data_IF_081091082650
#
_entry.id   IF_081091082650
#
_cell.length_a   1.000
_cell.length_b   1.000
_cell.length_c   1.000
_cell.angle_alpha   90.00
_cell.angle_beta   90.00
_cell.angle_gamma   90.00
#
_symmetry.space_group_name_H-M   'P 1'
#
loop_
_entity.id
_entity.type
_entity.pdbx_description
1 polymer ?
#
# COMPACT_ATOMS: atom_id res chain seq x y z
N UNK A 1 8.06 44.83 -16.40
CA UNK A 1 8.24 43.97 -17.24
C UNK A 1 9.46 43.12 -16.55
N UNK A 2 9.69 42.21 -15.74
CA UNK A 2 10.58 41.03 -14.96
C UNK A 2 11.29 40.32 -16.20
N UNK A 3 12.60 40.08 -16.16
CA UNK A 3 13.34 39.34 -16.91
C UNK A 3 12.89 37.58 -16.64
N UNK A 4 12.01 37.14 -16.02
CA UNK A 4 11.70 35.92 -15.49
C UNK A 4 10.26 36.10 -16.20
N UNK A 5 9.88 36.41 -16.48
CA UNK A 5 8.55 36.66 -17.31
C UNK A 5 9.03 36.08 -18.73
N UNK A 6 10.36 36.18 -19.52
CA UNK A 6 10.32 35.66 -20.97
C UNK A 6 10.92 34.64 -21.07
N UNK A 7 11.15 33.57 -19.77
CA UNK A 7 11.56 32.21 -20.06
C UNK A 7 10.58 31.25 -20.19
N UNK A 8 9.22 31.67 -20.10
CA UNK A 8 7.95 30.89 -19.96
C UNK A 8 7.40 30.77 -21.38
N UNK A 9 8.09 31.33 -22.02
CA UNK A 9 7.29 31.72 -23.37
C UNK A 9 8.17 30.80 -24.89
N UNK A 10 9.28 30.10 -24.33
CA UNK A 10 9.86 29.07 -25.15
C UNK A 10 9.14 27.80 -25.62
N UNK A 11 8.94 27.81 -26.88
CA UNK A 11 7.88 26.67 -27.20
C UNK A 11 9.13 25.17 -26.88
N UNK A 12 7.96 24.27 -26.78
CA UNK A 12 8.80 23.05 -26.16
C UNK A 12 9.42 22.63 -27.09
N UNK A 13 10.91 22.56 -26.97
CA UNK A 13 12.20 22.46 -27.75
C UNK A 13 11.41 20.19 -28.00
N UNK A 14 11.22 19.80 -29.02
CA UNK A 14 11.20 18.44 -29.23
C UNK A 14 12.08 18.13 -28.65
N UNK A 15 12.38 16.86 -27.84
CA UNK A 15 13.75 16.44 -27.55
C UNK A 15 14.07 15.85 -28.66
N UNK A 16 15.45 16.07 -28.84
CA UNK A 16 16.12 14.81 -30.34
C UNK A 16 15.91 13.61 -29.86
N UNK A 17 15.55 13.34 -30.87
CA UNK A 17 15.31 11.83 -31.44
C UNK A 17 16.82 11.63 -31.14
N UNK A 18 17.36 10.61 -30.07
CA UNK A 18 18.37 10.30 -29.49
C UNK A 18 18.90 9.11 -30.66
N UNK A 19 19.58 9.71 -32.03
CA UNK A 19 20.29 8.83 -32.87
C UNK A 19 21.57 7.30 -31.79
N UNK A 20 20.75 6.74 -32.36
CA UNK A 20 21.62 4.88 -31.98
C UNK A 20 22.68 5.11 -33.05
N UNK A 21 23.78 5.42 -31.71
CA UNK A 21 25.41 5.73 -32.63
C UNK A 21 25.80 6.68 -31.77
N UNK A 22 25.77 6.84 -30.09
CA UNK A 22 26.60 7.56 -29.57
C UNK A 22 27.54 6.98 -28.48
N UNK A 23 27.90 5.93 -28.58
CA UNK A 23 29.46 6.09 -28.05
C UNK A 23 30.51 7.45 -27.64
N UNK A 24 29.73 7.67 -26.27
CA UNK A 24 30.94 8.26 -25.52
C UNK A 24 30.46 8.50 -23.99
N UNK A 25 31.58 7.77 -23.78
CA UNK A 25 31.67 8.08 -21.84
C UNK A 25 31.69 8.17 -20.79
N UNK A 26 29.94 7.89 -20.84
CA UNK A 26 28.92 8.30 -19.86
C UNK A 26 29.55 7.10 -18.78
N UNK A 27 30.24 7.63 -17.47
CA UNK A 27 30.06 6.81 -16.10
C UNK A 27 28.90 6.05 -15.76
N UNK A 28 29.02 4.70 -15.90
CA UNK A 28 28.35 3.88 -15.62
C UNK A 28 26.87 4.03 -14.30
N UNK A 29 26.04 4.21 -14.57
CA UNK A 29 25.03 4.38 -13.28
C UNK A 29 25.23 3.09 -12.53
N UNK A 30 25.96 3.84 -11.44
CA UNK A 30 26.15 2.74 -9.86
C UNK A 30 25.27 1.56 -10.30
N UNK A 31 25.81 0.85 -10.84
CA UNK A 31 25.05 -1.06 -10.42
C UNK A 31 24.31 -1.01 -9.10
N UNK A 32 23.17 -0.43 -8.81
CA UNK A 32 23.16 -0.95 -7.46
C UNK A 32 23.41 -2.63 -7.71
N UNK A 33 24.16 -2.84 -6.41
CA UNK A 33 24.40 -3.83 -6.18
C UNK A 33 23.31 -5.36 -5.72
N UNK A 34 23.04 -5.94 -6.81
CA UNK A 34 22.05 -6.81 -6.56
C UNK A 34 22.32 -8.16 -5.56
N UNK A 35 22.34 -7.88 -4.38
CA UNK A 35 22.42 -8.69 -3.26
C UNK A 35 22.03 -10.17 -4.66
N UNK A 36 22.69 -11.82 -3.25
CA UNK A 36 22.83 -12.60 -3.74
C UNK A 36 20.83 -13.18 -4.11
N UNK A 37 20.99 -13.72 -5.42
CA UNK A 37 19.71 -13.89 -5.85
C UNK A 37 18.49 -14.36 -4.87
N UNK A 38 17.86 -13.90 -4.40
CA UNK A 38 16.75 -14.29 -3.44
C UNK A 38 15.71 -15.36 -4.06
N UNK A 39 15.07 -15.95 -3.09
CA UNK A 39 14.49 -17.42 -3.52
C UNK A 39 13.31 -16.55 -4.53
N UNK A 40 12.86 -17.16 -5.24
CA UNK A 40 11.44 -17.05 -6.01
C UNK A 40 10.51 -16.58 -4.94
N UNK A 41 9.88 -15.89 -5.05
CA UNK A 41 8.24 -15.28 -4.61
C UNK A 41 7.52 -16.38 -3.99
N UNK A 42 7.70 -17.16 -4.86
CA UNK A 42 6.65 -18.44 -4.96
C UNK A 42 7.59 -20.08 -4.82
N UNK A 43 8.62 -19.86 -4.66
CA UNK A 43 9.37 -21.03 -3.65
C UNK A 43 8.50 -21.84 -2.12
N UNK A 44 8.43 -23.32 -2.15
CA UNK A 44 7.90 -23.57 -1.53
C UNK A 44 8.21 -23.21 0.14
N UNK A 45 9.81 -22.68 0.17
CA UNK A 45 9.98 -22.56 1.55
C UNK A 45 9.87 -21.00 1.38
N UNK A 46 9.28 -19.91 0.86
CA UNK A 46 9.05 -18.81 1.33
C UNK A 46 7.25 -18.85 1.77
N UNK A 47 7.11 -19.79 0.66
CA UNK A 47 4.99 -19.97 1.01
C UNK A 47 5.05 -20.65 2.54
N UNK A 48 5.76 -21.44 3.20
CA UNK A 48 6.27 -22.15 4.35
C UNK A 48 6.02 -20.57 5.26
N UNK A 49 7.57 -20.01 5.14
CA UNK A 49 7.49 -18.82 6.11
C UNK A 49 6.74 -18.09 6.27
N UNK A 50 5.74 -17.29 4.94
CA UNK A 50 4.81 -16.63 4.51
C UNK A 50 3.40 -17.66 5.94
N UNK A 51 3.03 -18.57 5.81
CA UNK A 51 1.56 -19.73 6.14
C UNK A 51 2.31 -19.32 7.59
N UNK A 52 3.74 -19.47 7.85
CA UNK A 52 4.26 -19.72 9.31
C UNK A 52 4.17 -18.93 10.21
N UNK A 53 4.26 -17.58 9.51
CA UNK A 53 4.14 -15.80 10.42
C UNK A 53 2.67 -15.54 10.28
N UNK A 54 1.65 -16.37 9.19
CA UNK A 54 0.61 -15.84 9.18
C UNK A 54 -0.21 -16.49 10.30
N UNK A 55 0.44 -17.57 10.63
CA UNK A 55 -0.21 -18.58 11.29
C UNK A 55 0.14 -18.19 13.39
N UNK A 56 1.14 -17.58 12.93
CA UNK A 56 1.68 -17.05 14.27
C UNK A 56 1.39 -16.06 14.76
N UNK A 57 0.78 -15.04 13.72
CA UNK A 57 0.77 -14.08 14.05
C UNK A 57 -1.08 -14.05 14.84
N UNK A 58 -1.54 -14.73 13.79
CA UNK A 58 -3.15 -14.92 13.84
C UNK A 58 -3.27 -15.56 15.89
N UNK A 59 -2.43 -16.83 15.76
CA UNK A 59 -2.60 -17.27 17.18
C UNK A 59 -2.13 -16.84 18.02
N UNK A 60 -1.42 -15.48 18.16
CA UNK A 60 -1.35 -14.41 19.29
C UNK A 60 -2.65 -13.58 18.83
N UNK A 61 -2.79 -13.04 18.01
CA UNK A 61 -4.19 -12.54 18.07
C UNK A 61 -5.58 -13.01 19.26
N UNK A 62 -5.69 -14.25 18.58
CA UNK A 62 -6.57 -15.19 19.51
C UNK A 62 -6.22 -15.39 20.85
N UNK A 63 -4.58 -15.72 20.95
CA UNK A 63 -4.60 -15.40 22.42
C UNK A 63 -5.12 -13.96 23.24
N UNK A 64 -4.89 -12.98 22.40
CA UNK A 64 -5.14 -11.44 22.93
C UNK A 64 -6.54 -11.57 22.64
N UNK A 65 -7.77 -11.90 22.17
CA UNK A 65 -9.00 -11.97 22.09
C UNK A 65 -9.16 -10.92 21.24
N UNK A 66 -8.26 -10.73 19.94
CA UNK A 66 -8.12 -9.51 19.56
C UNK A 66 -9.59 -9.76 18.59
N UNK A 67 -10.47 -10.17 17.78
CA UNK A 67 -11.48 -10.37 17.28
C UNK A 67 -12.62 -10.42 18.01
N UNK A 68 -12.49 -11.33 18.81
CA UNK A 68 -13.64 -11.24 20.01
C UNK A 68 -13.89 -10.02 20.79
N UNK A 69 -12.89 -9.24 21.37
CA UNK A 69 -12.84 -7.94 21.55
C UNK A 69 -13.52 -7.01 20.79
N UNK A 70 -13.04 -6.62 19.58
CA UNK A 70 -13.40 -5.79 18.01
C UNK A 70 -15.35 -6.02 18.04
N UNK A 71 -15.29 -7.40 18.48
CA UNK A 71 -16.65 -7.15 18.02
C UNK A 71 -17.88 -7.10 18.76
N UNK A 72 -17.27 -7.30 20.23
CA UNK A 72 -18.48 -7.25 21.02
C UNK A 72 -17.80 -6.61 22.38
N UNK A 73 -16.77 -6.18 22.38
CA UNK A 73 -16.50 -5.43 23.84
C UNK A 73 -16.99 -3.82 23.46
N UNK A 74 -17.69 -3.22 24.58
CA UNK A 74 -18.28 -1.93 24.21
C UNK A 74 -17.12 -0.54 24.59
N UNK A 75 -16.06 -1.07 25.27
CA UNK A 75 -14.98 0.32 25.35
C UNK A 75 -14.11 0.60 24.28
N UNK A 76 -14.44 -0.35 23.43
CA UNK A 76 -13.61 -0.22 21.48
C UNK A 76 -14.32 0.75 20.76
N UNK A 77 -14.27 1.91 20.21
CA UNK A 77 -14.73 2.55 19.52
C UNK A 77 -14.77 2.43 18.14
N UNK A 78 -16.34 1.86 18.02
CA UNK A 78 -16.51 1.23 16.84
C UNK A 78 -16.74 2.14 15.71
N UNK A 79 -16.95 3.36 16.06
CA UNK A 79 -17.17 4.70 15.34
C UNK A 79 -15.59 4.75 14.41
N UNK A 80 -14.24 5.01 15.18
CA UNK A 80 -12.97 4.97 15.32
C UNK A 80 -12.74 3.57 13.90
N UNK A 81 -13.16 2.84 14.32
CA UNK A 81 -12.71 1.66 13.95
C UNK A 81 -13.17 1.70 12.53
N UNK A 82 -14.62 2.01 12.27
CA UNK A 82 -15.34 2.01 11.01
C UNK A 82 -14.95 3.17 10.20
N UNK A 83 -14.03 4.25 10.73
CA UNK A 83 -13.45 5.13 10.45
C UNK A 83 -12.37 4.59 9.36
N UNK A 84 -11.34 3.86 10.57
CA UNK A 84 -10.18 3.07 9.40
C UNK A 84 -10.52 2.23 8.92
N UNK A 85 -11.52 1.45 8.88
CA UNK A 85 -11.69 0.66 7.93
C UNK A 85 -12.19 0.95 6.31
N UNK A 86 -12.93 2.27 6.64
CA UNK A 86 -12.86 3.15 5.44
C UNK A 86 -11.95 3.36 4.84
N UNK A 87 -11.12 4.20 5.48
CA UNK A 87 -9.62 4.48 5.30
C UNK A 87 -8.20 3.53 4.41
N UNK A 88 -8.61 2.16 5.02
CA UNK A 88 -8.56 1.42 4.51
C UNK A 88 -8.48 1.04 3.03
N UNK A 89 -9.97 1.03 2.70
CA UNK A 89 -10.83 0.95 1.71
C UNK A 89 -10.54 1.77 0.89
N UNK A 90 -10.24 2.97 1.55
CA UNK A 90 -9.78 3.98 0.24
C UNK A 90 -8.21 3.70 -0.41
N UNK A 91 -7.56 3.43 0.61
CA UNK A 91 -6.13 3.22 -0.01
C UNK A 91 -6.01 2.46 -0.65
N UNK A 92 -6.86 0.92 -0.65
CA UNK A 92 -7.47 0.22 -1.83
C UNK A 92 -7.96 0.59 -3.39
N UNK A 93 -8.78 1.64 -3.17
CA UNK A 93 -9.36 2.41 -4.14
C UNK A 93 -7.89 3.02 -4.96
N UNK A 94 -7.15 3.75 -4.11
CA UNK A 94 -6.48 4.53 -4.82
C UNK A 94 -4.89 3.73 -5.87
N UNK A 95 -5.16 2.27 -4.69
CA UNK A 95 -3.90 1.40 -5.71
C UNK A 95 -4.34 1.13 -6.72
N UNK A 96 -6.14 0.29 -6.62
CA UNK A 96 -6.33 -0.07 -8.16
C UNK A 96 -6.55 0.95 -9.04
N UNK A 97 -7.10 2.14 -8.82
CA UNK A 97 -7.00 3.49 -9.52
C UNK A 97 -5.58 3.46 -10.29
N UNK A 98 -4.55 4.03 -9.69
CA UNK A 98 -3.42 3.70 -10.41
C UNK A 98 -2.83 2.54 -11.53
N UNK A 99 -3.01 0.94 -10.60
CA UNK A 99 -3.09 -0.06 -11.21
C UNK A 99 -3.76 -0.35 -12.77
N UNK A 100 -5.20 -0.22 -13.00
CA UNK A 100 -6.24 -0.01 -13.75
C UNK A 100 -6.42 0.78 -14.13
N UNK A 101 -6.90 2.05 -14.06
CA UNK A 101 -6.61 3.24 -14.61
C UNK A 101 -5.53 3.99 -15.72
N UNK A 102 -4.47 4.11 -14.75
CA UNK A 102 -3.12 4.48 -15.12
C UNK A 102 -2.09 3.37 -15.85
N UNK A 103 -1.70 2.48 -14.92
CA UNK A 103 -1.38 1.31 -15.86
C UNK A 103 -1.78 0.89 -16.99
N UNK A 104 -2.81 -0.05 -16.64
CA UNK A 104 -3.01 -0.52 -18.09
C UNK A 104 -3.63 0.20 -18.85
N UNK A 105 -4.81 1.30 -18.49
CA UNK A 105 -5.09 1.77 -19.77
C UNK A 105 -4.27 3.05 -20.39
N UNK A 106 -3.81 3.56 -20.20
CA UNK A 106 -2.34 4.66 -20.30
C UNK A 106 -1.12 4.10 -20.65
N UNK A 107 -1.17 2.73 -20.14
CA UNK A 107 0.27 2.31 -20.13
C UNK A 107 1.62 3.48 -19.65
N UNK A 108 1.62 3.89 -18.35
CA UNK A 108 2.32 4.15 -17.41
C UNK A 108 2.83 3.44 -16.63
N UNK A 109 4.45 3.35 -16.35
CA UNK A 109 5.06 2.39 -15.65
C UNK A 109 4.86 2.98 -14.34
N UNK A 110 4.54 2.21 -13.40
CA UNK A 110 4.30 2.35 -12.01
C UNK A 110 5.63 2.59 -10.92
N UNK A 111 5.83 4.02 -11.82
CA UNK A 111 7.67 4.79 -10.71
C UNK A 111 6.45 5.78 -10.03
N UNK A 112 7.36 6.30 -9.02
CA UNK A 112 6.85 6.97 -8.53
C UNK A 112 6.95 8.73 -8.94
N UNK A 113 7.54 9.09 -10.08
CA UNK A 113 7.84 10.54 -10.55
C UNK A 113 6.43 10.42 -11.18
N UNK A 114 5.53 9.16 -11.71
CA UNK A 114 4.26 9.35 -12.10
C UNK A 114 3.30 9.28 -11.44
N UNK A 115 3.44 9.34 -9.93
CA UNK A 115 2.19 8.71 -9.26
C UNK A 115 2.57 9.32 -7.71
N UNK A 116 3.34 10.37 -7.82
CA UNK A 116 3.52 11.50 -6.61
C UNK A 116 2.44 11.86 -5.87
N UNK A 117 1.41 12.33 -6.71
CA UNK A 117 0.34 12.94 -5.64
C UNK A 117 -0.33 11.43 -5.37
N UNK A 118 -0.96 10.36 -5.83
CA UNK A 118 -1.60 9.39 -5.67
C UNK A 118 -0.62 8.44 -4.18
N UNK A 119 0.91 8.62 -4.18
CA UNK A 119 1.56 8.10 -3.19
C UNK A 119 1.14 9.14 -1.56
N UNK A 120 1.24 10.35 -2.22
CA UNK A 120 1.34 11.18 -1.15
C UNK A 120 -0.45 10.64 -0.33
N UNK A 121 -1.10 10.99 -1.07
CA UNK A 121 -2.54 10.77 -0.83
C UNK A 121 -2.35 9.21 -0.27
N UNK A 122 -2.39 8.23 -0.42
CA UNK A 122 -2.13 7.11 0.22
C UNK A 122 -1.07 7.16 1.86
N UNK A 123 -0.13 7.65 1.72
CA UNK A 123 0.44 7.86 3.00
C UNK A 123 0.01 8.86 3.98
N UNK A 124 -1.18 9.61 3.50
CA UNK A 124 -2.13 10.54 4.79
C UNK A 124 -3.13 9.26 4.76
N UNK A 125 -3.54 8.40 3.90
CA UNK A 125 -4.88 7.55 4.16
C UNK A 125 -4.05 6.61 5.46
N UNK A 126 -2.91 6.18 4.70
CA UNK A 126 -2.34 5.37 5.93
C UNK A 126 -2.27 5.62 7.37
N UNK A 127 -1.46 6.99 7.29
CA UNK A 127 -1.72 7.69 8.69
C UNK A 127 -2.63 7.37 9.58
N UNK A 128 -4.06 7.87 8.96
CA UNK A 128 -6.03 8.10 9.16
C UNK A 128 -5.95 7.37 9.65
N UNK A 129 -5.78 5.89 8.96
CA UNK A 129 -5.85 4.73 9.43
C UNK A 129 -5.27 4.12 10.33
N UNK A 130 -4.23 4.32 10.63
CA UNK A 130 -3.28 3.95 11.90
C UNK A 130 -4.09 4.88 12.98
N UNK A 131 -4.03 6.08 13.50
CA UNK A 131 -4.70 7.08 14.47
C UNK A 131 -6.01 6.11 14.40
N UNK A 132 -7.09 6.05 13.82
CA UNK A 132 -8.03 5.39 13.74
C UNK A 132 -8.56 4.49 14.75
N UNK A 133 -7.51 3.21 14.20
CA UNK A 133 -7.30 1.93 14.77
C UNK A 133 -6.68 1.57 16.01
N UNK A 134 -5.61 3.03 16.35
CA UNK A 134 -5.16 2.98 17.39
C UNK A 134 -5.97 3.40 18.35
N UNK A 135 -7.13 4.69 18.11
CA UNK A 135 -8.28 5.36 18.89
C UNK A 135 -9.17 4.00 19.51
N UNK A 136 -9.06 3.09 18.62
CA UNK A 136 -10.46 1.85 18.33
C UNK A 136 -10.09 1.43 19.66
N UNK A 137 -8.63 0.70 19.12
CA UNK A 137 -8.22 -0.47 20.05
C UNK A 137 -7.40 -0.09 21.55
N UNK A 138 -6.65 1.02 21.85
CA UNK A 138 -5.98 1.42 22.47
C UNK A 138 -6.77 1.67 23.92
N UNK A 139 -8.34 1.82 24.25
CA UNK A 139 -9.12 1.73 25.41
C UNK A 139 -8.92 0.24 26.27
N UNK A 140 -9.20 -0.93 24.89
CA UNK A 140 -8.96 -2.41 26.00
C UNK A 140 -7.67 -2.80 25.96
N UNK A 141 -6.88 -2.13 24.93
CA UNK A 141 -5.32 -3.05 25.21
C UNK A 141 -4.44 -2.02 25.77
N UNK A 142 -4.37 -0.99 26.14
CA UNK A 142 -3.18 0.39 26.57
C UNK A 142 -2.61 0.54 25.17
N UNK A 143 -1.76 1.22 25.26
CA UNK A 143 -0.72 1.33 23.95
C UNK A 143 0.29 0.97 22.94
N UNK A 144 0.89 -0.03 23.90
CA UNK A 144 1.79 -1.31 23.86
C UNK A 144 1.25 -2.12 23.01
N UNK A 145 0.33 -2.33 23.40
CA UNK A 145 -0.51 -3.92 22.78
C UNK A 145 -0.78 -3.81 21.82
N UNK A 146 -1.60 -2.25 21.40
CA UNK A 146 -2.21 -2.11 20.57
C UNK A 146 -0.98 -2.27 18.97
N UNK A 147 -0.75 -1.49 19.35
CA UNK A 147 0.68 -1.09 18.57
C UNK A 147 1.37 -2.36 17.88
N UNK A 148 1.38 -3.79 18.85
CA UNK A 148 1.87 -5.09 18.20
C UNK A 148 1.07 -5.96 18.03
N UNK A 149 -0.50 -5.49 18.28
CA UNK A 149 -1.72 -5.86 17.67
C UNK A 149 -1.71 -5.32 16.10
N UNK A 150 -1.52 -4.17 15.66
CA UNK A 150 -1.88 -3.06 14.58
C UNK A 150 -0.80 -3.67 13.64
N UNK A 151 0.91 -3.53 14.48
CA UNK A 151 1.91 -4.26 13.38
C UNK A 151 1.93 -5.43 12.78
N UNK A 152 1.53 -6.29 13.81
CA UNK A 152 1.17 -7.53 13.84
C UNK A 152 0.32 -7.98 12.78
N UNK A 153 -0.97 -7.26 12.82
CA UNK A 153 -2.48 -7.56 11.48
C UNK A 153 -1.77 -6.88 10.65
N UNK A 154 -1.12 -5.72 10.54
CA UNK A 154 -0.57 -5.06 9.05
C UNK A 154 0.43 -5.78 8.34
N UNK A 155 1.56 -6.43 9.36
CA UNK A 155 2.61 -7.07 8.75
C UNK A 155 2.54 -8.32 8.67
N UNK A 156 1.93 -9.18 9.74
CA UNK A 156 2.17 -11.02 9.91
C UNK A 156 0.97 -10.94 9.05
N UNK A 157 -0.30 -10.12 8.82
CA UNK A 157 -1.49 -10.82 8.27
C UNK A 157 -1.42 -10.63 6.80
N UNK A 158 -1.99 -9.10 7.31
CA UNK A 158 -2.52 -8.14 6.03
C UNK A 158 -0.87 -8.48 4.47
N UNK A 159 0.10 -7.27 4.91
CA UNK A 159 1.55 -8.12 3.90
C UNK A 159 1.88 -9.15 3.24
N UNK A 160 1.69 -10.48 4.55
CA UNK A 160 2.02 -11.71 3.95
C UNK A 160 0.88 -12.64 2.90
N UNK A 161 -0.01 -12.15 3.23
CA UNK A 161 -1.86 -12.22 2.64
C UNK A 161 -1.62 -11.74 1.20
N UNK A 162 -1.70 -10.41 1.62
CA UNK A 162 -1.09 -9.37 -0.13
C UNK A 162 -0.05 -10.21 -0.80
N UNK A 163 0.97 -10.63 -0.45
CA UNK A 163 2.00 -11.66 -1.37
C UNK A 163 1.86 -12.95 -1.60
N UNK A 164 0.93 -13.50 -0.98
CA UNK A 164 0.45 -15.08 -1.01
C UNK A 164 -0.53 -14.73 -2.92
N UNK A 165 -1.74 -13.62 -3.06
CA UNK A 165 -2.34 -13.52 -3.99
C UNK A 165 -2.28 -13.03 -4.92
N UNK A 166 -1.84 -13.14 -6.21
CA UNK A 166 -1.78 -12.23 -7.57
C UNK A 166 -2.04 -11.23 -7.50
N UNK A 167 -1.86 -10.22 -8.44
CA UNK A 167 -1.85 -9.07 -8.55
C UNK A 167 -3.66 -9.18 -8.93
N UNK A 168 -3.63 -9.91 -9.74
CA UNK A 168 -4.96 -10.40 -10.58
C UNK A 168 -6.19 -10.42 -9.19
N UNK A 169 -6.19 -11.21 -8.25
CA UNK A 169 -6.92 -11.22 -7.05
C UNK A 169 -7.10 -10.21 -6.22
N UNK A 170 -5.68 -9.39 -5.93
CA UNK A 170 -6.37 -8.16 -5.13
C UNK A 170 -6.91 -7.29 -5.87
N UNK A 171 -6.56 -7.04 -7.21
CA UNK A 171 -7.45 -6.43 -7.67
C UNK A 171 -8.92 -6.20 -7.67
N UNK A 172 -9.32 -7.97 -7.70
CA UNK A 172 -10.33 -8.37 -7.87
C UNK A 172 -11.53 -7.83 -6.29
N UNK A 173 -10.26 -8.38 -5.50
CA UNK A 173 -10.63 -8.13 -3.96
C UNK A 173 -10.93 -6.61 -3.79
N UNK A 174 -10.04 -5.87 -4.22
CA UNK A 174 -10.68 -4.77 -3.94
C UNK A 174 -11.76 -4.14 -4.57
N UNK A 175 -12.28 -4.14 -5.93
CA UNK A 175 -13.19 -3.95 -6.85
C UNK A 175 -14.48 -4.58 -5.78
N UNK A 176 -14.42 -5.68 -5.23
CA UNK A 176 -15.66 -6.23 -4.74
C UNK A 176 -15.98 -5.48 -3.13
N UNK A 177 -14.78 -5.38 -2.25
CA UNK A 177 -14.71 -4.14 -1.13
C UNK A 177 -15.73 -3.12 -1.44
N UNK A 178 -14.62 -2.22 -2.71
CA UNK A 178 -15.45 -0.92 -3.14
C UNK A 178 -17.14 -1.11 -3.24
N UNK A 179 -17.33 -1.96 -4.18
CA UNK A 179 -18.75 -2.35 -4.24
C UNK A 179 -19.89 -2.63 -2.93
N UNK A 180 -19.54 -3.55 -2.11
CA UNK A 180 -19.95 -3.59 -1.02
C UNK A 180 -20.45 -2.24 -0.22
N UNK A 181 -18.73 -1.83 -0.37
CA UNK A 181 -18.94 -0.39 0.84
C UNK A 181 -20.00 0.44 0.08
N UNK A 182 -20.03 0.69 -0.95
CA UNK A 182 -20.86 1.75 -1.67
C UNK A 182 -22.24 1.37 -1.33
N UNK A 183 -22.42 0.51 -1.16
CA UNK A 183 -23.63 -0.89 -1.36
C UNK A 183 -23.94 -0.32 0.24
N UNK A 184 -23.63 -1.07 1.30
CA UNK A 184 -23.86 -0.09 2.65
C UNK A 184 -23.53 1.39 3.09
N UNK A 185 -23.31 1.93 2.65
CA UNK A 185 -23.51 3.35 2.64
C UNK A 185 -24.70 4.13 2.39
N UNK A 186 -25.82 3.61 1.42
CA UNK A 186 -26.89 3.75 0.52
C UNK A 186 -27.74 3.73 1.46
#
# INVERSE_FOLDING_TARGET
MNALDLEQSAPLRRRPVRAAGSENGGAAAPQIPHGPPGLPARHPLNIFKRTAIIGGTLYAMHDFNVFHNILHNPKISHESFKVGLALAIAIMAVKAYVELYEGKKHNKKVEYDNFKTATHITIFLIMGAWIAFHMALSPVYGGFKTWVIMVGFSYGVLIQSALFIPVWGQNLISVVAMTVFLQQYK
#
